data_IF_883105545044
#
_entry.id   IF_883105545044
#
_cell.length_a   1.000
_cell.length_b   1.000
_cell.length_c   1.000
_cell.angle_alpha   90.00
_cell.angle_beta   90.00
_cell.angle_gamma   90.00
#
_symmetry.space_group_name_H-M   'P 1'
#
loop_
_entity.id
_entity.type
_entity.pdbx_description
1 polymer ?
#
# COMPACT_ATOMS: atom_id res chain seq x y z
N UNK A 1 -12.79 10.12 -19.54
CA UNK A 1 -11.28 9.58 -20.45
C UNK A 1 -11.40 8.13 -20.72
N UNK A 2 -10.89 7.43 -21.50
CA UNK A 2 -10.91 5.94 -21.79
C UNK A 2 -9.86 5.35 -20.71
N UNK A 3 -10.02 4.30 -20.19
CA UNK A 3 -8.62 3.94 -19.23
C UNK A 3 -7.27 4.12 -20.05
N UNK A 4 -7.14 3.54 -21.23
CA UNK A 4 -5.78 3.25 -21.94
C UNK A 4 -5.57 4.99 -22.16
N UNK A 5 -6.17 5.83 -22.40
CA UNK A 5 -5.80 7.00 -23.02
C UNK A 5 -5.21 7.60 -21.60
N UNK A 6 -6.22 7.53 -20.48
CA UNK A 6 -5.46 7.95 -19.48
C UNK A 6 -3.83 7.39 -18.98
N UNK A 7 -4.13 6.04 -18.09
CA UNK A 7 -2.46 5.74 -18.67
C UNK A 7 -1.67 6.02 -19.13
N UNK A 8 -1.37 6.54 -21.09
CA UNK A 8 -1.03 7.20 -21.71
C UNK A 8 -0.41 8.09 -21.01
N UNK A 9 -1.67 9.06 -20.84
CA UNK A 9 -1.40 10.66 -20.36
C UNK A 9 -0.75 10.52 -19.27
N UNK A 10 -1.03 9.64 -18.13
CA UNK A 10 -0.18 9.27 -16.85
C UNK A 10 1.44 9.12 -16.92
N UNK A 11 1.62 8.29 -18.01
CA UNK A 11 2.94 8.25 -18.48
C UNK A 11 3.63 9.13 -18.74
N UNK A 12 3.23 10.38 -19.48
CA UNK A 12 3.57 11.83 -20.01
C UNK A 12 4.12 12.11 -19.02
N UNK A 13 3.30 12.61 -17.73
CA UNK A 13 3.42 13.21 -16.08
C UNK A 13 4.55 12.26 -15.72
N UNK A 14 4.74 11.33 -15.67
CA UNK A 14 5.87 10.40 -15.15
C UNK A 14 7.27 10.94 -15.78
N UNK A 15 6.95 10.86 -17.54
CA UNK A 15 8.36 11.56 -18.00
C UNK A 15 8.44 12.95 -17.51
N UNK A 16 7.62 13.63 -17.85
CA UNK A 16 7.84 15.17 -17.48
C UNK A 16 8.66 15.53 -16.18
N UNK A 17 8.05 14.75 -14.93
CA UNK A 17 8.72 14.52 -13.63
C UNK A 17 10.20 14.50 -13.56
N UNK A 18 10.45 13.55 -14.01
CA UNK A 18 11.51 12.71 -13.83
C UNK A 18 12.66 13.72 -14.95
N UNK A 19 12.09 14.32 -15.68
CA UNK A 19 12.81 15.37 -16.06
C UNK A 19 13.55 16.19 -15.30
N UNK A 20 12.27 17.24 -14.76
CA UNK A 20 12.25 17.89 -13.78
C UNK A 20 13.09 17.56 -12.51
N UNK A 21 13.15 16.12 -12.09
CA UNK A 21 13.88 15.99 -11.35
C UNK A 21 15.52 15.61 -11.66
N UNK A 22 15.57 15.23 -12.68
CA UNK A 22 17.06 14.97 -13.12
C UNK A 22 17.59 16.32 -13.23
N UNK A 23 16.92 17.39 -14.06
CA UNK A 23 17.85 18.28 -14.17
C UNK A 23 18.11 19.79 -12.57
N UNK A 24 17.10 19.56 -11.77
CA UNK A 24 17.19 19.47 -10.05
C UNK A 24 18.07 19.48 -9.56
N UNK A 25 19.25 19.89 -9.29
CA UNK A 25 20.31 19.31 -8.28
C UNK A 25 19.25 18.70 -6.40
N UNK A 26 18.74 20.22 -6.40
CA UNK A 26 17.80 20.67 -4.85
C UNK A 26 17.08 19.02 -4.95
N UNK A 27 16.86 18.11 -5.74
CA UNK A 27 15.57 17.19 -5.82
C UNK A 27 16.12 16.16 -4.56
N UNK A 28 15.66 15.97 -3.95
CA UNK A 28 16.14 14.66 -3.34
C UNK A 28 15.09 13.48 -3.32
N UNK A 29 15.34 12.44 -3.52
CA UNK A 29 14.11 11.12 -3.59
C UNK A 29 14.13 10.58 -1.61
N UNK A 30 13.24 10.22 -1.61
CA UNK A 30 12.92 9.65 -0.05
C UNK A 30 14.32 8.32 -0.05
N UNK A 31 14.71 8.55 1.32
CA UNK A 31 15.71 7.46 1.29
C UNK A 31 15.83 5.91 1.00
N UNK A 32 14.94 5.26 0.98
CA UNK A 32 14.60 3.87 0.71
C UNK A 32 14.13 3.64 -0.79
N UNK A 33 13.42 4.99 -1.73
CA UNK A 33 13.22 5.53 -2.79
C UNK A 33 13.97 5.63 -3.45
N UNK A 34 16.13 6.13 -2.91
CA UNK A 34 16.55 6.29 -3.98
C UNK A 34 17.34 5.64 -5.03
N UNK A 35 17.67 4.13 -4.63
CA UNK A 35 18.21 3.03 -5.11
C UNK A 35 17.26 2.56 -6.30
N UNK A 36 15.79 2.24 -6.19
CA UNK A 36 14.94 2.74 -7.08
C UNK A 36 14.40 3.87 -7.79
N UNK A 37 15.30 5.28 -8.20
CA UNK A 37 14.44 6.01 -8.49
C UNK A 37 12.88 6.32 -8.23
N UNK A 38 12.54 5.70 -7.12
CA UNK A 38 11.00 5.76 -7.46
C UNK A 38 10.32 6.81 -6.40
N UNK A 39 9.54 7.64 -7.13
CA UNK A 39 9.04 9.24 -6.73
C UNK A 39 7.58 9.19 -6.94
N UNK A 40 7.20 8.14 -7.50
CA UNK A 40 5.70 8.06 -8.12
C UNK A 40 5.28 6.58 -8.22
N UNK A 41 3.70 6.42 -7.80
CA UNK A 41 2.93 5.31 -7.75
C UNK A 41 1.88 5.90 -8.37
N UNK A 42 1.26 5.23 -9.52
CA UNK A 42 -0.27 5.47 -10.27
C UNK A 42 -1.31 3.91 -10.17
N UNK A 43 -2.14 4.04 -9.80
CA UNK A 43 -2.96 3.45 -9.97
C UNK A 43 -4.61 4.08 -10.43
N UNK A 44 -4.95 3.99 -11.73
CA UNK A 44 -5.63 4.48 -12.20
C UNK A 44 -5.75 6.11 -11.76
N UNK A 45 -6.82 6.80 -11.47
CA UNK A 45 -7.00 8.31 -10.36
C UNK A 45 -6.10 8.41 -9.19
N UNK A 46 -6.03 7.46 -8.81
CA UNK A 46 -4.91 7.59 -7.49
C UNK A 46 -3.48 7.89 -7.78
N UNK A 47 -2.59 8.98 -7.46
CA UNK A 47 -1.41 9.52 -7.37
C UNK A 47 -0.89 9.79 -5.92
N UNK A 48 0.29 8.74 -5.71
CA UNK A 48 1.28 9.09 -4.61
C UNK A 48 2.39 9.43 -4.86
N UNK A 49 3.05 10.90 -4.64
CA UNK A 49 4.27 11.23 -4.74
C UNK A 49 5.33 11.42 -3.58
N UNK A 50 6.26 11.03 -3.71
CA UNK A 50 7.43 10.69 -3.00
C UNK A 50 8.21 11.53 -2.60
N UNK A 51 8.64 11.87 -2.02
CA UNK A 51 9.94 13.10 -1.76
C UNK A 51 10.59 12.98 -0.59
N UNK A 52 11.92 13.55 -0.17
CA UNK A 52 11.91 14.16 0.86
C UNK A 52 11.72 15.19 1.85
N UNK A 53 11.38 15.35 2.90
CA UNK A 53 11.02 16.55 3.45
C UNK A 53 12.06 18.13 3.15
N UNK A 54 11.48 18.50 2.32
CA UNK A 54 12.41 19.40 1.91
C UNK A 54 11.52 20.44 0.96
N UNK A 55 11.75 21.93 1.22
CA UNK A 55 10.71 22.74 0.22
C UNK A 55 11.40 22.69 -1.44
N UNK A 56 12.67 22.47 -1.67
CA UNK A 56 13.20 21.92 -2.70
C UNK A 56 12.39 21.24 -3.64
N UNK A 57 12.29 19.95 -2.94
CA UNK A 57 11.87 18.72 -3.54
C UNK A 57 10.38 19.09 -3.59
N UNK A 58 9.88 19.45 -2.67
CA UNK A 58 7.90 20.04 -3.04
C UNK A 58 8.01 21.08 -4.42
N UNK A 59 8.55 22.15 -4.22
CA UNK A 59 8.58 22.88 -5.61
C UNK A 59 8.58 22.51 -6.50
N UNK A 60 9.30 21.11 -6.84
CA UNK A 60 9.64 20.54 -7.94
C UNK A 60 8.51 19.86 -8.67
N UNK A 61 7.62 18.97 -7.19
CA UNK A 61 6.77 18.31 -7.84
C UNK A 61 5.69 19.12 -8.12
N UNK A 62 5.57 20.17 -7.52
CA UNK A 62 4.66 21.85 -7.85
C UNK A 62 4.75 22.06 -9.15
N UNK A 63 6.12 22.36 -9.80
CA UNK A 63 6.01 22.85 -10.94
C UNK A 63 5.38 21.80 -11.96
N UNK A 64 5.78 20.55 -11.56
CA UNK A 64 5.78 19.58 -12.48
C UNK A 64 4.09 19.20 -12.72
N UNK A 65 3.01 19.30 -11.15
CA UNK A 65 2.16 19.17 -11.64
C UNK A 65 1.26 20.03 -12.68
N UNK A 66 2.11 21.59 -12.19
CA UNK A 66 1.11 22.61 -12.95
C UNK A 66 1.44 22.88 -14.37
N UNK A 67 2.93 22.43 -15.06
CA UNK A 67 3.09 22.15 -16.25
C UNK A 67 2.26 20.87 -16.85
N UNK A 68 2.06 20.12 -16.32
CA UNK A 68 1.47 18.84 -16.28
C UNK A 68 -0.12 19.30 -16.57
N UNK A 69 -0.87 20.20 -15.60
CA UNK A 69 -2.08 20.52 -15.65
C UNK A 69 -2.18 21.66 -16.85
N UNK A 70 -1.80 22.60 -17.15
CA UNK A 70 -1.21 23.59 -18.15
C UNK A 70 -0.93 22.78 -20.19
N UNK A 71 -0.91 21.42 -19.75
CA UNK A 71 -0.36 20.60 -21.25
C UNK A 71 -1.63 19.78 -21.26
N UNK A 72 -2.43 18.88 -19.87
CA UNK A 72 -3.18 18.54 -20.30
C UNK A 72 -4.62 18.83 -20.14
N UNK A 73 -4.61 19.42 -19.30
CA UNK A 73 -5.96 19.99 -18.79
C UNK A 73 -6.48 19.26 -17.53
N UNK A 74 -5.56 18.44 -17.05
CA UNK A 74 -6.00 17.97 -15.83
C UNK A 74 -5.10 18.28 -14.69
N UNK A 75 -6.06 18.60 -13.37
CA UNK A 75 -6.07 19.34 -12.50
C UNK A 75 -5.82 18.39 -10.87
N UNK A 76 -4.75 18.36 -10.19
CA UNK A 76 -5.14 17.97 -9.15
C UNK A 76 -5.96 18.62 -8.38
N UNK A 77 -6.97 17.38 -7.63
CA UNK A 77 -8.38 18.06 -6.83
C UNK A 77 -7.75 18.42 -5.08
N UNK A 78 -7.61 19.71 -4.93
CA UNK A 78 -7.18 19.86 -3.81
C UNK A 78 -7.68 19.64 -2.89
N UNK A 79 -8.99 19.17 -2.65
CA UNK A 79 -9.79 18.72 -1.80
C UNK A 79 -9.85 17.52 -1.48
N UNK A 80 -9.63 16.27 -2.35
CA UNK A 80 -9.04 15.28 -2.02
C UNK A 80 -7.41 15.02 -2.16
N UNK A 81 -6.75 15.64 -1.98
CA UNK A 81 -5.67 15.57 -2.26
C UNK A 81 -4.75 15.92 -1.08
N UNK A 82 -3.79 15.33 -0.46
CA UNK A 82 -3.38 15.40 1.04
C UNK A 82 -1.83 15.71 1.34
N UNK A 83 -1.27 16.06 2.04
CA UNK A 83 -0.05 16.10 2.20
C UNK A 83 0.62 15.29 3.76
N UNK A 84 0.79 14.52 3.51
CA UNK A 84 1.17 13.70 4.59
C UNK A 84 2.39 13.72 5.16
N UNK A 85 2.93 14.76 6.27
CA UNK A 85 4.48 15.25 6.68
C UNK A 85 4.57 14.26 7.50
N UNK A 86 6.03 13.66 7.87
CA UNK A 86 6.05 12.57 8.83
C UNK A 86 6.50 13.47 10.04
N UNK A 87 6.90 12.98 10.90
CA UNK A 87 6.92 13.42 12.24
C UNK A 87 8.42 14.10 12.46
N UNK A 88 9.56 13.56 11.62
CA UNK A 88 10.94 14.10 11.09
C UNK A 88 10.96 15.64 11.04
N UNK A 89 10.11 16.17 9.94
CA UNK A 89 10.10 17.11 9.35
C UNK A 89 9.19 18.54 9.83
N UNK A 90 8.82 17.79 11.59
CA UNK A 90 7.46 19.29 12.16
C UNK A 90 8.30 20.52 11.73
N UNK A 91 9.57 20.57 11.70
CA UNK A 91 9.92 22.24 11.86
C UNK A 91 9.43 22.60 10.29
N UNK A 92 9.58 21.91 9.36
CA UNK A 92 9.50 22.74 7.79
C UNK A 92 8.09 22.45 7.70
N UNK A 93 7.09 21.86 8.51
CA UNK A 93 5.48 21.75 8.32
C UNK A 93 5.28 22.83 7.40
N UNK A 94 5.06 23.55 8.31
CA UNK A 94 4.35 25.22 7.58
C UNK A 94 4.94 25.62 5.89
N UNK A 95 6.14 25.62 6.03
CA UNK A 95 6.78 25.70 4.98
C UNK A 95 6.09 25.10 3.57
N UNK A 96 6.13 23.50 3.87
CA UNK A 96 5.38 22.52 3.32
C UNK A 96 4.04 22.18 2.89
N UNK A 97 3.57 22.96 3.07
CA UNK A 97 1.91 23.08 3.25
C UNK A 97 1.82 24.55 2.35
N UNK A 98 2.84 25.37 2.96
CA UNK A 98 2.53 26.83 2.15
C UNK A 98 3.06 26.34 0.81
N UNK A 99 3.72 26.21 0.42
CA UNK A 99 4.35 25.64 -0.49
C UNK A 99 3.52 24.84 -1.89
N UNK A 100 2.81 23.68 -1.60
CA UNK A 100 1.89 22.54 -1.82
C UNK A 100 0.82 23.28 -2.26
N UNK A 101 0.05 23.65 -0.94
CA UNK A 101 -1.24 23.95 -1.05
C UNK A 101 -2.33 23.10 -0.42
N UNK A 102 -1.61 21.85 -0.47
CA UNK A 102 -3.03 20.97 -0.53
C UNK A 102 -3.01 20.80 1.19
N UNK A 103 -4.50 20.41 1.54
CA UNK A 103 -4.37 19.75 2.75
C UNK A 103 -3.44 18.77 4.07
N UNK A 104 -3.43 19.20 4.67
CA UNK A 104 -2.20 18.34 5.73
C UNK A 104 -3.33 17.10 5.84
N UNK A 105 -3.14 15.40 5.88
CA UNK A 105 -3.30 14.37 5.97
C UNK A 105 -2.06 13.49 7.10
N UNK A 106 -3.32 12.79 7.32
CA UNK A 106 -2.47 12.11 8.62
C UNK A 106 -2.93 10.37 8.44
N UNK A 107 -1.76 9.58 8.66
CA UNK A 107 -1.94 8.49 8.60
C UNK A 107 -2.55 7.76 9.85
N UNK A 108 -3.83 6.68 9.60
CA UNK A 108 -3.15 5.74 8.38
C UNK A 108 -4.12 6.33 7.32
N UNK A 109 -3.34 6.52 5.93
CA UNK A 109 -4.06 6.82 4.61
C UNK A 109 -5.04 5.31 3.87
N UNK A 110 -5.74 5.50 3.46
CA UNK A 110 -6.54 4.27 2.20
C UNK A 110 -5.52 4.54 1.36
N UNK A 111 -4.96 3.61 0.68
CA UNK A 111 -4.60 3.40 -1.17
C UNK A 111 -5.25 1.62 -1.57
N UNK A 112 -5.81 2.05 -2.37
CA UNK A 112 -6.21 0.95 -3.41
C UNK A 112 -7.14 -0.29 -2.14
N UNK A 113 -7.73 0.85 -1.06
CA UNK A 113 -8.50 -0.05 0.00
C UNK A 113 -7.49 -1.04 1.06
N UNK A 114 -6.38 -0.69 1.06
CA UNK A 114 -5.42 -0.91 1.74
C UNK A 114 -5.04 -0.02 2.80
N UNK A 115 -4.88 -0.16 4.04
CA UNK A 115 -4.40 0.98 4.90
C UNK A 115 -2.63 0.81 4.39
N UNK A 116 -2.48 2.52 4.37
CA UNK A 116 -0.69 2.65 4.17
C UNK A 116 -0.89 3.03 6.01
N UNK A 117 0.23 2.16 5.87
CA UNK A 117 0.65 2.44 7.41
C UNK A 117 2.70 2.46 7.43
N UNK A 118 2.58 3.56 8.40
CA UNK A 118 4.01 3.83 8.99
C UNK A 118 4.93 2.23 9.93
N UNK A 119 3.76 1.73 10.75
CA UNK A 119 4.20 0.58 11.44
C UNK A 119 3.90 -0.67 10.63
N UNK A 120 4.40 -1.72 11.65
CA UNK A 120 3.97 -3.14 11.23
C UNK A 120 2.14 -3.11 11.13
N UNK A 121 1.52 -4.09 10.54
CA UNK A 121 0.09 -3.85 10.53
C UNK A 121 -0.14 -4.60 11.94
N UNK A 122 -1.14 -4.10 12.46
CA UNK A 122 -2.10 -4.30 14.16
C UNK A 122 -2.98 -5.22 13.09
N UNK A 123 -3.96 -5.88 13.97
CA UNK A 123 -4.63 -6.58 14.56
C UNK A 123 -5.93 -5.63 13.92
N UNK A 124 -6.05 -4.40 14.52
CA UNK A 124 -6.76 -3.45 14.62
C UNK A 124 -6.84 -2.78 13.25
N UNK A 125 -6.13 -2.52 12.48
CA UNK A 125 -6.13 -2.20 11.43
C UNK A 125 -6.45 -2.99 10.29
N UNK A 126 -6.43 -4.44 10.05
CA UNK A 126 -6.72 -5.78 9.83
C UNK A 126 -8.97 -5.95 9.77
N UNK A 127 -9.35 -4.99 10.97
CA UNK A 127 -10.65 -4.80 11.53
C UNK A 127 -11.48 -4.67 10.48
N UNK A 128 -10.95 -3.36 9.18
CA UNK A 128 -11.71 -2.85 8.08
C UNK A 128 -11.83 -4.84 7.24
N UNK A 129 -10.86 -4.97 6.90
CA UNK A 129 -10.85 -6.81 6.03
C UNK A 129 -11.67 -7.53 6.53
N UNK A 130 -11.50 -7.63 8.38
CA UNK A 130 -12.70 -8.82 8.89
C UNK A 130 -13.94 -8.22 9.07
N UNK A 131 -14.57 -7.00 8.71
CA UNK A 131 -15.80 -6.25 8.50
C UNK A 131 -15.90 -6.86 6.96
N UNK A 132 -15.70 -6.87 6.15
CA UNK A 132 -15.47 -6.77 4.63
C UNK A 132 -15.93 -8.19 4.37
N UNK A 133 -15.20 -8.90 5.05
CA UNK A 133 -15.22 -10.88 5.12
C UNK A 133 -16.84 -11.22 5.96
N UNK A 134 -16.91 -10.50 7.11
CA UNK A 134 -18.26 -10.77 7.91
C UNK A 134 -19.43 -10.26 6.83
N UNK A 135 -19.32 -9.59 6.09
CA UNK A 135 -20.47 -8.77 5.21
C UNK A 135 -20.86 -9.69 4.26
N UNK A 136 -19.53 -10.06 3.40
CA UNK A 136 -19.55 -11.12 2.41
C UNK A 136 -20.80 -12.04 2.62
N UNK A 137 -20.07 -13.14 3.77
CA UNK A 137 -20.94 -14.07 4.04
C UNK A 137 -22.46 -13.81 4.82
N UNK A 138 -22.55 -13.44 5.74
CA UNK A 138 -24.13 -12.97 5.65
C UNK A 138 -24.34 -12.58 4.31
N UNK A 139 -24.51 -11.91 3.15
CA UNK A 139 -24.63 -11.31 1.91
C UNK A 139 -25.02 -13.03 1.69
N UNK A 140 -23.74 -14.07 1.53
CA UNK A 140 -24.00 -14.86 1.27
C UNK A 140 -25.24 -16.22 1.68
N UNK A 141 -25.23 -15.96 3.05
CA UNK A 141 -26.37 -16.61 3.19
C UNK A 141 -27.75 -16.80 2.44
N UNK A 142 -28.30 -15.43 2.33
CA UNK A 142 -29.19 -15.03 1.79
C UNK A 142 -29.14 -15.65 0.18
N UNK A 143 -28.62 -16.32 -0.12
CA UNK A 143 -28.46 -16.86 -1.76
C UNK A 143 -29.00 -18.46 -1.72
N UNK A 144 -29.64 -18.56 -2.46
CA UNK A 144 -30.19 -19.96 -2.29
C UNK A 144 -28.93 -20.92 -3.05
N UNK A 145 -28.34 -21.66 -2.90
CA UNK A 145 -27.19 -22.27 -3.09
C UNK A 145 -27.44 -23.49 -2.61
N UNK A 146 -26.72 -24.73 -3.10
CA UNK A 146 -26.17 -25.65 -2.32
C UNK A 146 -25.28 -25.85 -1.60
N UNK A 147 -25.35 -26.55 -0.72
CA UNK A 147 -24.31 -26.70 0.45
C UNK A 147 -22.62 -26.52 -0.51
N UNK A 148 -22.90 -27.16 -1.25
CA UNK A 148 -21.26 -27.91 -1.74
C UNK A 148 -20.81 -26.30 -2.47
N UNK A 149 -22.04 -25.45 -3.58
CA UNK A 149 -22.39 -24.29 -3.70
C UNK A 149 -21.78 -23.17 -2.94
N UNK A 150 -22.28 -23.07 -1.64
CA UNK A 150 -21.89 -21.92 -0.74
C UNK A 150 -20.47 -22.31 -0.19
N UNK A 151 -20.00 -23.19 0.24
CA UNK A 151 -18.31 -24.22 0.69
C UNK A 151 -17.81 -23.24 -0.64
N UNK A 152 -17.60 -23.49 -1.74
CA UNK A 152 -16.61 -22.98 -2.80
C UNK A 152 -16.74 -21.68 -3.30
N UNK A 153 -17.89 -21.09 -2.99
CA UNK A 153 -17.92 -19.00 -2.98
C UNK A 153 -17.35 -18.74 -2.17
N UNK A 154 -17.32 -19.04 -0.86
CA UNK A 154 -16.70 -18.79 0.13
C UNK A 154 -15.16 -18.74 0.37
N UNK A 155 -14.69 -20.16 -0.20
CA UNK A 155 -13.34 -20.80 -0.25
C UNK A 155 -12.85 -19.91 -1.39
N UNK A 156 -13.32 -19.41 -2.37
CA UNK A 156 -12.87 -18.79 -3.57
C UNK A 156 -12.72 -17.29 -2.96
N UNK A 157 -13.74 -16.59 -2.55
CA UNK A 157 -13.48 -14.75 -2.51
C UNK A 157 -12.85 -14.94 -1.16
N UNK A 158 -12.77 -15.58 0.41
CA UNK A 158 -11.46 -15.65 1.30
C UNK A 158 -10.30 -15.85 0.67
N UNK A 159 -10.51 -16.78 -0.38
CA UNK A 159 -9.00 -17.10 -0.50
C UNK A 159 -8.44 -15.82 -1.36
N UNK A 160 -9.05 -15.29 -2.44
CA UNK A 160 -8.53 -14.25 -3.20
C UNK A 160 -8.06 -13.07 -2.35
N UNK A 161 -9.38 -12.49 -1.37
CA UNK A 161 -8.93 -11.71 -0.56
C UNK A 161 -7.90 -11.52 0.33
N UNK A 162 -7.54 -13.04 1.11
CA UNK A 162 -6.45 -13.10 1.99
C UNK A 162 -4.93 -12.75 0.92
N UNK A 163 -5.03 -13.86 -0.34
CA UNK A 163 -4.08 -13.24 -0.96
C UNK A 163 -3.73 -11.91 -1.40
N UNK A 164 -4.63 -11.46 -1.50
CA UNK A 164 -4.41 -9.74 -1.88
C UNK A 164 -3.88 -9.47 -0.68
N UNK A 165 -4.31 -9.35 0.78
CA UNK A 165 -3.74 -8.73 1.80
C UNK A 165 -2.45 -9.25 1.65
N UNK A 166 -1.90 -10.17 1.66
CA UNK A 166 -0.65 -11.15 1.76
C UNK A 166 0.13 -10.55 0.62
N UNK A 167 0.19 -10.05 -0.15
CA UNK A 167 1.02 -9.55 -1.20
C UNK A 167 1.75 -8.79 -1.08
N UNK A 168 0.65 -7.44 -0.33
CA UNK A 168 0.77 -6.37 -0.01
C UNK A 168 1.74 -6.29 1.82
N UNK A 169 1.34 -6.57 2.92
CA UNK A 169 1.49 -7.05 4.01
C UNK A 169 1.66 -8.40 4.52
N UNK A 170 2.91 -8.62 5.47
CA UNK A 170 2.82 -9.68 6.02
C UNK A 170 1.45 -9.48 7.66
N UNK A 171 0.32 -10.55 7.37
CA UNK A 171 -0.61 -10.66 8.28
C UNK A 171 -0.29 -11.50 9.28
N UNK A 172 -0.71 -11.14 10.59
CA UNK A 172 -0.32 -11.11 12.18
C UNK A 172 -1.51 -13.08 11.92
N UNK A 173 -0.22 -13.37 12.80
CA UNK A 173 -1.24 -14.78 13.14
C UNK A 173 -2.50 -14.76 13.66
N UNK A 174 -2.89 -13.38 14.36
CA UNK A 174 -3.89 -13.40 15.15
C UNK A 174 -5.43 -13.15 14.00
N UNK A 175 -5.40 -12.44 13.22
CA UNK A 175 -5.84 -12.25 11.75
C UNK A 175 -6.09 -13.66 11.10
N UNK A 176 -5.21 -13.64 10.74
CA UNK A 176 -5.85 -15.82 10.59
C UNK A 176 -6.42 -16.44 10.73
N UNK A 177 -6.57 -16.13 12.23
CA UNK A 177 -7.13 -17.28 13.08
C UNK A 177 -8.12 -16.71 13.09
N UNK A 178 -8.36 -15.67 13.23
CA UNK A 178 -9.96 -15.27 13.30
C UNK A 178 -10.96 -15.53 11.94
N UNK A 179 -9.97 -15.05 10.77
CA UNK A 179 -10.96 -15.43 9.47
C UNK A 179 -11.24 -16.90 8.92
N UNK A 180 -10.06 -17.94 9.94
CA UNK A 180 -10.27 -18.97 9.56
C UNK A 180 -11.91 -19.53 10.53
N UNK A 181 -11.66 -18.98 11.49
CA UNK A 181 -12.80 -19.06 12.68
C UNK A 181 -14.27 -19.07 12.17
N UNK A 182 -14.10 -17.56 11.27
CA UNK A 182 -15.38 -17.17 10.74
C UNK A 182 -15.87 -18.20 9.42
N UNK A 183 -14.54 -18.81 8.96
CA UNK A 183 -15.22 -19.62 7.68
C UNK A 183 -15.92 -21.15 8.56
N UNK A 184 -15.40 -21.45 9.34
CA UNK A 184 -15.40 -22.79 10.29
C UNK A 184 -16.72 -22.85 10.69
N UNK A 185 -17.43 -21.23 11.12
CA UNK A 185 -18.59 -21.37 12.02
C UNK A 185 -19.47 -21.33 10.57
N UNK A 186 -19.54 -20.90 9.57
CA UNK A 186 -20.52 -20.56 8.15
C UNK A 186 -20.43 -21.77 7.60
N UNK A 187 -19.82 -22.51 7.24
CA UNK A 187 -19.40 -23.87 7.18
C UNK A 187 -19.91 -25.16 7.99
N UNK A 188 -20.15 -24.95 8.82
CA UNK A 188 -20.49 -26.07 10.12
C UNK A 188 -19.60 -26.75 10.31
N UNK A 189 -19.19 -27.55 11.35
CA UNK A 189 -17.89 -27.88 11.57
C UNK A 189 -17.26 -29.28 11.40
N UNK A 190 -17.65 -29.36 10.21
CA UNK A 190 -17.26 -30.70 9.51
C UNK A 190 -16.03 -30.36 8.71
N UNK A 191 -15.15 -29.06 8.81
CA UNK A 191 -13.93 -28.77 7.87
C UNK A 191 -13.48 -28.94 8.67
N UNK A 192 -12.51 -30.39 9.83
CA UNK A 192 -11.65 -30.54 10.62
C UNK A 192 -10.41 -30.59 9.71
N UNK A 193 -10.64 -31.31 8.51
CA UNK A 193 -9.50 -32.19 8.20
C UNK A 193 -8.69 -31.36 6.76
N UNK A 194 -9.02 -30.30 6.52
CA UNK A 194 -7.90 -29.45 5.42
C UNK A 194 -6.84 -28.14 5.89
N UNK A 195 -6.08 -29.10 6.40
CA UNK A 195 -4.96 -28.78 7.15
C UNK A 195 -3.93 -27.35 6.38
N UNK A 196 -3.42 -27.34 7.55
CA UNK A 196 -2.62 -25.59 8.05
C UNK A 196 -1.30 -25.93 6.41
N UNK A 197 -1.30 -26.62 5.92
CA UNK A 197 0.11 -27.50 5.29
C UNK A 197 0.36 -26.77 4.02
N UNK A 198 -0.99 -26.02 2.96
CA UNK A 198 -1.02 -25.62 2.16
C UNK A 198 -1.41 -23.48 2.49
N UNK A 199 -1.69 -23.39 3.49
CA UNK A 199 -1.36 -21.70 3.33
C UNK A 199 -0.19 -21.41 4.17
N UNK A 200 0.84 -21.77 4.77
CA UNK A 200 2.28 -22.12 5.14
C UNK A 200 3.13 -21.95 3.28
N UNK A 201 2.77 -22.97 2.48
CA UNK A 201 3.36 -23.37 1.85
C UNK A 201 3.29 -22.01 0.36
N UNK A 202 1.47 -21.91 -0.19
CA UNK A 202 1.67 -20.65 -0.96
C UNK A 202 2.12 -18.49 -0.05
N UNK A 203 1.99 -18.90 0.93
CA UNK A 203 2.16 -17.49 1.57
C UNK A 203 3.78 -17.19 2.23
N UNK A 204 4.41 -18.32 2.27
CA UNK A 204 5.91 -17.93 2.80
C UNK A 204 7.22 -18.46 2.33
N UNK A 205 6.45 -19.41 0.92
CA UNK A 205 7.76 -19.86 -0.04
C UNK A 205 7.97 -18.86 -0.62
N UNK A 206 7.35 -17.96 -1.65
CA UNK A 206 7.81 -16.70 -2.25
C UNK A 206 8.81 -15.51 -2.39
N UNK A 207 8.00 -15.47 -0.89
CA UNK A 207 9.24 -14.31 -0.55
C UNK A 207 11.03 -14.99 0.23
N UNK A 208 10.96 -16.10 0.41
CA UNK A 208 12.37 -16.48 0.59
C UNK A 208 13.65 -16.42 -0.54
N UNK A 209 12.75 -15.92 -2.05
CA UNK A 209 13.79 -16.10 -2.90
C UNK A 209 14.33 -14.92 -3.52
N UNK A 210 13.58 -13.40 -2.97
CA UNK A 210 14.18 -12.32 -2.78
C UNK A 210 15.58 -11.61 -1.81
N UNK A 211 15.75 -12.67 -1.37
CA UNK A 211 17.75 -12.50 -0.51
C UNK A 211 18.20 -13.71 -0.34
N UNK A 212 18.26 -14.37 -1.84
CA UNK A 212 19.43 -15.23 -1.72
C UNK A 212 20.08 -14.67 -3.16
N UNK A 213 20.70 -14.04 -3.11
CA UNK A 213 22.35 -13.85 -4.03
C UNK A 213 23.51 -13.54 -3.21
N UNK A 214 24.41 -14.78 -3.12
CA UNK A 214 25.40 -15.29 -3.57
C UNK A 214 26.00 -16.46 -2.53
N UNK A 215 26.80 -17.92 -3.00
CA UNK A 215 26.93 -18.63 -2.33
C UNK A 215 28.29 -19.06 -1.15
N UNK A 216 28.38 -19.47 -0.34
CA UNK A 216 29.55 -20.10 0.59
C UNK A 216 29.66 -20.80 1.66
N UNK A 217 29.45 -21.97 1.89
CA UNK A 217 29.80 -22.98 3.09
C UNK A 217 29.83 -22.38 4.42
N UNK A 218 29.73 -23.18 5.41
CA UNK A 218 29.05 -24.54 5.80
C UNK A 218 28.34 -24.44 7.31
N UNK A 219 27.51 -25.45 7.74
CA UNK A 219 26.78 -25.62 8.99
C UNK A 219 27.47 -25.63 10.12
N UNK A 220 26.18 -25.51 11.34
CA UNK A 220 26.71 -25.41 12.61
C UNK A 220 26.75 -24.34 13.55
N UNK A 221 25.76 -24.15 14.23
CA UNK A 221 25.65 -24.25 15.73
C UNK A 221 24.40 -23.36 16.06
N UNK A 222 24.11 -23.58 17.74
CA UNK A 222 22.49 -23.00 17.98
C UNK A 222 23.41 -21.42 18.55
N UNK A 223 22.36 -20.83 18.17
CA UNK A 223 22.67 -19.64 19.81
C UNK A 223 21.28 -18.81 19.49
N UNK A 224 20.75 -18.60 20.36
CA UNK A 224 19.53 -17.81 20.64
C UNK A 224 19.32 -16.40 19.80
N UNK A 225 18.11 -16.09 19.31
CA UNK A 225 17.95 -15.39 18.69
C UNK A 225 17.26 -14.27 19.56
N UNK A 226 18.34 -13.66 19.74
CA UNK A 226 18.23 -12.22 20.63
C UNK A 226 17.29 -11.37 19.32
N UNK A 227 16.07 -10.71 19.47
CA UNK A 227 15.26 -9.97 18.47
C UNK A 227 16.06 -8.27 18.78
N UNK A 228 16.37 -7.96 17.84
CA UNK A 228 16.95 -6.57 17.17
C UNK A 228 15.69 -5.61 17.37
N UNK A 229 16.29 -4.89 18.53
CA UNK A 229 15.07 -3.98 18.82
C UNK A 229 15.06 -3.03 17.54
N UNK A 230 13.67 -2.85 16.88
CA UNK A 230 13.88 -2.33 15.67
C UNK A 230 12.88 -0.69 16.67
N UNK A 231 13.89 0.11 16.42
CA UNK A 231 13.71 1.43 16.71
C UNK A 231 12.87 2.20 15.82
N UNK A 232 11.72 2.92 16.04
CA UNK A 232 10.56 2.96 14.72
C UNK A 232 10.94 4.02 14.12
N UNK A 233 11.73 4.06 12.82
CA UNK A 233 11.96 5.03 11.84
C UNK A 233 11.00 5.75 11.88
N UNK A 234 11.45 7.46 11.60
CA UNK A 234 10.68 8.73 11.58
C UNK A 234 10.39 8.52 9.62
N UNK A 235 9.13 8.49 9.37
CA UNK A 235 9.03 8.29 8.39
C UNK A 235 9.78 10.04 7.24
N UNK A 236 9.82 10.07 5.98
CA UNK A 236 9.63 11.56 5.26
C UNK A 236 8.46 11.61 4.84
N UNK A 237 7.83 13.10 3.65
CA UNK A 237 6.62 13.60 3.54
C UNK A 237 6.47 12.65 2.54
N UNK A 238 5.02 12.52 2.10
CA UNK A 238 4.12 11.63 1.36
C UNK A 238 2.77 12.42 0.53
N UNK A 239 3.32 12.44 -0.25
CA UNK A 239 2.17 13.59 -1.43
C UNK A 239 0.94 12.27 -1.56
N UNK A 240 -0.10 12.75 -0.90
CA UNK A 240 -1.12 11.68 -1.98
C UNK A 240 -2.54 12.64 -2.28
N UNK A 241 -2.29 11.92 -3.71
CA UNK A 241 -3.19 13.45 -4.78
C UNK A 241 -4.61 12.14 -5.29
N UNK A 242 -5.20 12.33 -4.48
CA UNK A 242 -6.65 11.16 -4.79
C UNK A 242 -7.86 11.52 -5.50
N UNK A 243 -7.21 12.34 -6.74
CA UNK A 243 -7.75 12.64 -8.01
C UNK A 243 -7.45 13.70 -8.68
N UNK A 244 -7.42 13.39 -9.86
CA UNK A 244 -6.36 14.30 -10.94
C UNK A 244 -8.10 14.63 -11.68
N UNK A 245 -8.64 15.64 -11.80
CA UNK A 245 -10.11 15.97 -12.60
C UNK A 245 -9.87 17.15 -13.42
N UNK A 246 -10.19 16.55 -14.57
CA UNK A 246 -10.76 17.92 -15.45
C UNK A 246 -11.46 19.06 -14.80
N UNK A 247 -11.10 19.88 -15.49
CA UNK A 247 -11.72 21.34 -15.31
C UNK A 247 -13.12 21.58 -16.13
#
# INVERSE_FOLDING_TARGET
>A
MSPFLFVLVMEVLQLMMQQLTDQNEGFSYQWRCKELGLFKLCFADDLLLLCKADVASIQVFRRGLDEFANLSGLHANPQKSQLIISRSAQEEREHLIAALQFQEGHLPLRYLGLPLLASRLSISDCYSLLLKVDSRIKGWDSIQLSFAGKLQLIKSVLMSLNVYWAMAFILPKGVIRKLRNGCDISCGKETRQWGIQRWHGVLCADRKRRGARNPGYPSTQQSSYVSPSLECDPWQPVIHLGAMDCS
#
